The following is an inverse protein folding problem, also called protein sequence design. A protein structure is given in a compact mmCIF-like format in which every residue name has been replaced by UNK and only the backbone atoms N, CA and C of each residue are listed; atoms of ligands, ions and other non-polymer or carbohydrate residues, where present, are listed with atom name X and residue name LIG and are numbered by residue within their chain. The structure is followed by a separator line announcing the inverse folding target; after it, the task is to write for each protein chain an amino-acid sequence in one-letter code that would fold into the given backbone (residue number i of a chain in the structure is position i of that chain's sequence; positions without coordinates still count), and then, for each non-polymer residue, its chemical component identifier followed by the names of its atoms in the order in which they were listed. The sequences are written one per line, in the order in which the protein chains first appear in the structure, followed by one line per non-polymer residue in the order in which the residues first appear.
data_IF_629135067047
#
_entry.id   IF_629135067047
#
_cell.length_a   1.000
_cell.length_b   1.000
_cell.length_c   1.000
_cell.angle_alpha   90.00
_cell.angle_beta   90.00
_cell.angle_gamma   90.00
#
_symmetry.space_group_name_H-M   'P 1'
#
loop_
_entity.id
_entity.type
_entity.pdbx_description
1 polymer ?
#
# COMPACT_ATOMS: atom_id res chain seq x y z
N UNK A 1 14.89 26.98 -12.32
CA UNK A 1 13.70 27.23 -12.23
C UNK A 1 13.17 27.67 -11.18
N UNK A 2 13.17 28.83 -9.61
CA UNK A 2 12.42 28.44 -8.47
C UNK A 2 11.29 29.76 -8.05
N UNK A 3 10.32 29.27 -8.66
CA UNK A 3 8.88 30.23 -8.18
C UNK A 3 8.86 29.64 -7.11
N UNK A 4 8.63 30.50 -5.51
CA UNK A 4 7.98 30.42 -4.51
C UNK A 4 7.25 31.39 -4.37
N UNK A 5 5.78 30.65 -3.86
CA UNK A 5 4.74 31.78 -3.53
C UNK A 5 4.56 31.25 -2.20
N UNK A 6 4.60 32.38 -0.96
CA UNK A 6 3.84 32.26 0.28
C UNK A 6 3.16 33.09 0.51
N UNK A 7 1.64 32.90 0.64
CA UNK A 7 0.81 33.33 1.40
C UNK A 7 0.77 34.18 2.32
N UNK A 8 -0.21 35.46 1.79
CA UNK A 8 0.08 36.86 2.86
C UNK A 8 -1.35 37.42 2.25
N UNK A 9 -2.19 37.56 3.25
CA UNK A 9 -3.47 38.45 2.55
C UNK A 9 -3.28 39.77 1.86
N UNK A 10 -4.54 39.91 0.56
CA UNK A 10 -4.56 41.21 0.01
C UNK A 10 -3.58 41.71 -1.44
N UNK A 11 -4.31 41.03 -2.27
CA UNK A 11 -3.96 41.76 -3.74
C UNK A 11 -3.07 41.56 -4.32
N UNK A 12 -2.00 41.51 -4.32
CA UNK A 12 -0.71 41.17 -5.04
C UNK A 12 -0.04 39.80 -4.73
N UNK A 13 0.07 39.21 -6.19
CA UNK A 13 0.80 37.82 -6.46
C UNK A 13 2.09 38.16 -5.85
N UNK A 14 3.08 38.08 -4.78
CA UNK A 14 4.41 37.59 -4.46
C UNK A 14 5.16 36.84 -5.41
N UNK A 15 5.70 37.30 -6.22
CA UNK A 15 6.67 36.84 -7.08
C UNK A 15 8.08 36.69 -6.69
N UNK A 16 8.53 35.21 -5.76
CA UNK A 16 9.55 35.04 -5.78
C UNK A 16 10.80 34.75 -6.22
N UNK A 17 11.44 35.39 -6.45
CA UNK A 17 12.60 35.27 -7.73
C UNK A 17 13.39 33.93 -7.78
N UNK A 18 13.96 33.52 -8.57
CA UNK A 18 14.95 31.87 -8.47
C UNK A 18 16.23 32.40 -7.63
N UNK A 19 16.72 31.32 -6.64
CA UNK A 19 18.03 31.47 -6.36
C UNK A 19 18.61 30.26 -7.06
N UNK A 20 19.88 30.97 -7.72
CA UNK A 20 21.02 30.54 -8.54
C UNK A 20 22.26 30.62 -8.33
N UNK A 21 23.48 30.34 -7.48
CA UNK A 21 24.04 30.05 -6.99
C UNK A 21 24.83 31.69 -7.10
N UNK A 22 25.66 31.76 -6.04
CA UNK A 22 26.32 32.88 -5.99
C UNK A 22 27.65 32.98 -7.02
N UNK A 23 27.68 34.34 -7.82
CA UNK A 23 29.04 34.68 -8.39
C UNK A 23 29.78 35.86 -7.15
N UNK A 24 30.94 35.87 -7.24
CA UNK A 24 31.67 36.33 -6.19
C UNK A 24 31.45 37.76 -6.20
N UNK A 25 30.95 38.80 -5.67
CA UNK A 25 31.21 40.41 -5.98
C UNK A 25 30.32 41.40 -5.97
N UNK A 26 28.82 40.97 -5.99
CA UNK A 26 27.98 42.13 -5.65
C UNK A 26 27.27 41.68 -4.34
N UNK A 27 26.48 42.72 -3.76
CA UNK A 27 25.38 43.22 -2.76
C UNK A 27 24.48 41.86 -2.25
N UNK A 28 24.41 41.38 -1.58
CA UNK A 28 23.11 40.11 -0.97
C UNK A 28 22.16 40.51 -1.28
N UNK A 29 21.53 39.43 -1.60
CA UNK A 29 20.00 39.65 -2.24
C UNK A 29 18.80 39.36 -1.64
N UNK A 30 18.71 40.21 -0.37
CA UNK A 30 18.08 40.39 0.65
C UNK A 30 17.08 41.65 0.99
N UNK A 31 16.82 42.68 -0.27
CA UNK A 31 16.66 43.76 0.05
C UNK A 31 16.11 44.56 -1.18
N UNK A 32 15.89 43.32 -2.32
CA UNK A 32 15.54 43.68 -3.86
C UNK A 32 14.10 44.11 -3.73
N UNK A 33 12.87 45.34 -3.73
CA UNK A 33 11.47 45.41 -3.80
C UNK A 33 10.79 44.87 -4.96
N UNK A 34 9.66 44.40 -5.09
CA UNK A 34 9.10 43.67 -6.18
C UNK A 34 9.33 43.98 -7.58
N UNK A 35 9.17 45.54 -7.51
CA UNK A 35 9.45 46.67 -8.89
C UNK A 35 11.09 45.84 -9.56
N UNK A 36 11.67 45.93 -8.89
CA UNK A 36 13.29 45.49 -9.40
C UNK A 36 13.04 44.29 -10.09
N UNK A 37 12.73 43.33 -9.74
CA UNK A 37 12.55 41.96 -10.01
C UNK A 37 11.83 41.81 -11.43
N UNK A 38 10.74 42.86 -11.68
CA UNK A 38 9.82 42.96 -12.73
C UNK A 38 10.84 43.53 -14.11
N UNK A 39 11.31 44.43 -13.75
CA UNK A 39 12.18 45.06 -14.36
C UNK A 39 13.25 44.33 -15.58
N UNK A 40 13.96 43.28 -14.73
CA UNK A 40 14.57 42.28 -15.20
C UNK A 40 14.29 41.24 -16.03
N UNK A 41 13.12 40.53 -16.11
CA UNK A 41 12.42 39.63 -16.51
C UNK A 41 11.25 40.01 -17.03
N UNK A 42 11.28 41.04 -17.98
CA UNK A 42 10.28 41.19 -18.96
C UNK A 42 8.99 40.19 -19.50
N UNK A 43 9.13 38.71 -19.09
CA UNK A 43 8.17 37.49 -19.15
C UNK A 43 7.40 37.43 -18.04
N UNK A 44 7.77 38.21 -17.37
CA UNK A 44 6.80 37.88 -15.43
C UNK A 44 5.73 38.78 -15.65
N UNK A 45 5.32 39.48 -16.15
CA UNK A 45 4.46 40.63 -16.16
C UNK A 45 2.99 40.13 -16.73
N UNK A 46 2.41 39.20 -16.72
CA UNK A 46 0.69 39.05 -17.14
C UNK A 46 0.43 39.96 -16.50
N UNK A 47 -0.49 41.08 -17.58
CA UNK A 47 -0.45 41.82 -16.92
C UNK A 47 -2.49 41.49 -16.53
N UNK A 48 -2.53 41.42 -15.42
CA UNK A 48 -3.98 40.49 -15.25
C UNK A 48 -5.25 41.45 -15.44
N UNK A 49 -4.87 42.77 -15.55
CA UNK A 49 -5.88 43.51 -15.92
C UNK A 49 -6.34 43.55 -17.35
N UNK A 50 -6.30 43.41 -18.18
CA UNK A 50 -6.56 43.46 -19.40
C UNK A 50 -6.58 42.08 -19.94
N UNK A 51 -8.25 41.84 -20.77
CA UNK A 51 -8.70 40.65 -21.83
C UNK A 51 -8.39 39.34 -21.04
N UNK A 52 -7.56 38.63 -21.92
CA UNK A 52 -6.99 37.04 -21.55
C UNK A 52 -6.18 36.91 -20.28
N UNK A 53 -5.31 37.85 -19.74
CA UNK A 53 -5.13 37.02 -18.17
C UNK A 53 -6.19 37.38 -17.20
N UNK A 54 -7.35 38.46 -17.74
CA UNK A 54 -8.02 38.38 -16.28
C UNK A 54 -8.89 37.46 -16.82
N UNK A 55 -9.64 36.70 -18.08
CA UNK A 55 -10.56 35.70 -18.22
C UNK A 55 -9.86 34.50 -17.84
N UNK A 56 -8.16 34.12 -17.73
CA UNK A 56 -7.74 33.23 -17.22
C UNK A 56 -7.39 33.31 -15.73
N UNK A 57 -7.07 34.29 -15.39
CA UNK A 57 -7.13 34.16 -13.86
C UNK A 57 -8.56 33.98 -12.91
N UNK A 58 -10.03 34.96 -13.44
CA UNK A 58 -10.90 34.65 -13.38
C UNK A 58 -11.31 32.83 -13.38
N UNK A 59 -11.38 31.99 -14.39
CA UNK A 59 -11.36 30.51 -14.76
C UNK A 59 -10.00 29.77 -13.61
N UNK A 60 -9.28 30.11 -13.24
CA UNK A 60 -8.79 29.83 -12.21
C UNK A 60 -9.04 29.73 -10.78
N UNK A 61 -9.37 30.89 -10.69
CA UNK A 61 -10.33 30.94 -9.48
C UNK A 61 -11.57 30.62 -9.01
N UNK A 62 -12.50 30.45 -10.08
CA UNK A 62 -13.28 29.59 -10.41
C UNK A 62 -13.11 28.00 -10.06
N UNK A 63 -12.15 27.34 -10.63
CA UNK A 63 -11.62 26.19 -10.74
C UNK A 63 -11.40 25.96 -9.17
N UNK A 64 -10.19 26.50 -9.10
CA UNK A 64 -10.02 26.21 -7.10
C UNK A 64 -11.31 26.18 -5.95
N UNK A 65 -12.58 27.33 -6.07
CA UNK A 65 -13.60 26.99 -5.94
C UNK A 65 -14.50 25.88 -5.81
N UNK A 66 -14.35 25.46 -6.86
CA UNK A 66 -14.86 24.39 -7.44
C UNK A 66 -14.30 22.74 -6.86
N UNK A 67 -12.65 22.48 -6.91
CA UNK A 67 -11.98 21.81 -6.67
C UNK A 67 -11.95 21.73 -4.85
N UNK A 68 -12.28 23.14 -3.92
CA UNK A 68 -12.19 22.90 -2.62
C UNK A 68 -13.77 23.18 -1.92
N UNK A 69 -14.43 22.62 -2.78
CA UNK A 69 -15.81 22.44 -2.75
C UNK A 69 -16.32 21.01 -1.82
N UNK A 70 -17.21 21.03 -1.12
CA UNK A 70 -17.00 19.62 -0.66
C UNK A 70 -18.05 18.66 -0.72
N UNK A 71 -19.22 19.35 -1.19
CA UNK A 71 -19.33 18.50 -2.38
C UNK A 71 -18.93 18.11 -3.34
N UNK A 72 -18.01 18.78 -4.44
CA UNK A 72 -17.32 18.09 -5.09
C UNK A 72 -16.66 17.00 -4.67
N UNK A 73 -15.69 16.99 -3.26
CA UNK A 73 -14.94 16.27 -2.40
C UNK A 73 -15.68 14.62 -2.49
N UNK A 74 -16.96 15.09 -1.90
CA UNK A 74 -18.00 14.22 -1.92
C UNK A 74 -18.59 12.92 -2.99
N UNK A 75 -18.60 14.16 -4.00
CA UNK A 75 -19.04 13.57 -5.32
C UNK A 75 -17.84 12.33 -6.07
N UNK A 76 -16.22 13.08 -6.27
CA UNK A 76 -15.06 12.31 -6.41
C UNK A 76 -15.15 11.38 -5.57
N UNK A 77 -15.39 11.49 -4.24
CA UNK A 77 -15.34 10.00 -3.39
C UNK A 77 -16.52 8.89 -3.61
N UNK A 78 -17.62 9.33 -3.67
CA UNK A 78 -18.77 8.60 -4.35
C UNK A 78 -18.20 7.64 -5.54
N UNK A 79 -17.63 8.38 -6.62
CA UNK A 79 -17.57 8.13 -7.83
C UNK A 79 -15.96 7.21 -7.82
N UNK A 80 -15.21 7.37 -6.70
CA UNK A 80 -13.76 6.07 -6.40
C UNK A 80 -14.73 4.53 -5.99
N UNK A 81 -15.35 4.85 -4.71
CA UNK A 81 -15.98 3.80 -4.28
C UNK A 81 -17.12 3.19 -5.25
N UNK A 82 -17.60 3.39 -6.07
CA UNK A 82 -18.19 3.11 -7.08
C UNK A 82 -17.57 2.43 -8.51
N UNK A 83 -15.98 3.33 -8.90
CA UNK A 83 -15.08 2.52 -9.47
C UNK A 83 -14.93 1.36 -8.90
N UNK A 84 -14.69 1.33 -7.82
CA UNK A 84 -13.77 0.24 -7.27
C UNK A 84 -14.90 -1.05 -7.11
N UNK A 85 -16.26 -0.82 -6.19
CA UNK A 85 -17.18 -1.39 -6.22
C UNK A 85 -17.27 -2.39 -8.08
N UNK A 86 -17.24 -1.59 -9.14
CA UNK A 86 -17.48 -2.25 -10.49
C UNK A 86 -16.20 -3.03 -10.57
N UNK A 87 -14.99 -2.94 -10.05
CA UNK A 87 -14.28 -3.93 -10.41
C UNK A 87 -14.42 -5.61 -9.39
N UNK A 88 -15.54 -5.12 -8.33
CA UNK A 88 -15.33 -6.84 -7.45
C UNK A 88 -16.30 -7.44 -8.56
N UNK A 89 -17.12 -6.99 -9.65
CA UNK A 89 -18.14 -7.72 -10.78
C UNK A 89 -17.01 -8.22 -11.54
N UNK A 90 -15.78 -7.54 -11.72
CA UNK A 90 -15.09 -8.99 -12.69
C UNK A 90 -14.64 -10.29 -12.25
N UNK A 91 -15.34 -11.33 -12.23
CA UNK A 91 -15.35 -12.32 -11.79
C UNK A 91 -15.24 -13.61 -12.94
N UNK A 92 -15.36 -14.56 -13.36
CA UNK A 92 -15.17 -15.69 -14.02
C UNK A 92 -16.30 -15.73 -14.36
N UNK A 93 -17.33 -15.38 -14.29
CA UNK A 93 -18.53 -15.67 -14.81
C UNK A 93 -19.00 -14.65 -15.50
N UNK A 94 -18.17 -12.98 -15.72
CA UNK A 94 -18.10 -11.86 -16.30
C UNK A 94 -18.90 -11.88 -18.00
N UNK A 95 -18.33 -13.50 -18.47
CA UNK A 95 -18.38 -13.66 -20.05
C UNK A 95 -19.98 -14.48 -19.92
N UNK A 96 -20.80 -14.89 -18.85
CA UNK A 96 -21.66 -15.50 -19.27
C UNK A 96 -23.21 -14.36 -18.91
N UNK A 97 -22.31 -13.25 -18.33
CA UNK A 97 -23.31 -12.31 -17.84
C UNK A 97 -23.05 -10.83 -19.09
N UNK A 98 -23.51 -10.73 -20.16
CA UNK A 98 -23.39 -10.09 -21.17
C UNK A 98 -23.88 -8.91 -20.97
N UNK A 99 -25.02 -8.29 -20.77
CA UNK A 99 -25.53 -7.21 -19.82
C UNK A 99 -24.46 -6.50 -19.32
N UNK A 100 -23.82 -7.49 -17.83
CA UNK A 100 -23.52 -6.62 -16.93
C UNK A 100 -21.85 -6.23 -17.80
N UNK A 101 -21.14 -7.09 -18.61
CA UNK A 101 -20.05 -6.50 -19.14
C UNK A 101 -20.16 -5.47 -20.13
N UNK A 102 -21.34 -5.25 -20.74
CA UNK A 102 -21.02 -4.26 -21.61
C UNK A 102 -21.52 -2.79 -20.30
N UNK A 103 -22.63 -2.79 -19.74
CA UNK A 103 -22.41 -1.84 -18.67
C UNK A 103 -21.34 -1.91 -17.68
N UNK A 104 -20.15 -2.71 -17.54
CA UNK A 104 -18.98 -2.27 -16.87
C UNK A 104 -17.98 -1.61 -18.05
N UNK A 105 -17.97 -2.36 -19.11
CA UNK A 105 -17.33 -1.41 -20.25
C UNK A 105 -17.44 -0.07 -20.37
N UNK A 106 -18.98 0.33 -20.79
CA UNK A 106 -19.61 1.81 -20.35
C UNK A 106 -18.79 2.38 -19.02
N UNK A 107 -19.19 1.72 -17.63
CA UNK A 107 -18.86 2.71 -16.45
C UNK A 107 -17.57 2.72 -16.76
N UNK A 108 -16.71 2.21 -17.26
CA UNK A 108 -15.02 2.17 -17.16
C UNK A 108 -14.86 3.13 -17.99
N UNK A 109 -15.53 3.44 -19.40
CA UNK A 109 -14.55 4.90 -19.92
C UNK A 109 -15.89 6.18 -18.99
N UNK A 110 -16.91 6.28 -18.36
CA UNK A 110 -17.30 7.03 -17.95
C UNK A 110 -16.55 7.27 -16.53
N UNK A 111 -15.96 6.44 -15.68
CA UNK A 111 -15.22 6.68 -14.32
C UNK A 111 -13.80 7.36 -14.97
N UNK A 112 -13.11 7.02 -16.28
CA UNK A 112 -12.00 7.29 -16.45
C UNK A 112 -12.32 8.97 -17.19
N UNK A 113 -13.36 9.06 -17.49
CA UNK A 113 -13.80 10.67 -18.13
C UNK A 113 -13.74 11.42 -17.06
N UNK A 114 -14.47 10.99 -15.89
CA UNK A 114 -14.53 12.08 -14.72
C UNK A 114 -13.21 12.46 -13.77
N UNK A 115 -12.06 11.24 -13.55
CA UNK A 115 -11.12 11.29 -13.35
C UNK A 115 -10.09 12.05 -13.70
N UNK A 116 -10.00 12.12 -15.56
CA UNK A 116 -9.62 13.26 -16.15
C UNK A 116 -9.99 14.50 -16.06
N UNK A 117 -10.99 14.47 -16.05
CA UNK A 117 -11.80 15.93 -16.08
C UNK A 117 -11.38 16.64 -14.15
N UNK A 118 -11.28 15.80 -13.42
CA UNK A 118 -10.86 16.09 -12.03
C UNK A 118 -9.37 16.53 -12.10
N UNK A 119 -8.33 15.44 -13.11
CA UNK A 119 -7.30 16.48 -12.91
C UNK A 119 -6.95 17.54 -13.35
N UNK A 120 -7.59 17.30 -15.17
CA UNK A 120 -7.81 18.90 -15.66
C UNK A 120 -8.09 19.91 -14.45
N UNK A 121 -8.94 20.10 -13.97
CA UNK A 121 -9.69 21.23 -12.71
C UNK A 121 -8.61 21.30 -11.72
N UNK A 122 -7.63 20.21 -11.14
CA UNK A 122 -6.79 20.52 -10.05
C UNK A 122 -5.57 21.14 -11.01
N UNK A 123 -5.03 20.98 -12.52
CA UNK A 123 -3.82 21.61 -12.47
C UNK A 123 -4.26 22.73 -12.95
N UNK A 124 -5.36 23.51 -13.74
CA UNK A 124 -6.11 24.85 -13.94
C UNK A 124 -6.12 25.48 -12.37
N UNK A 125 -6.81 24.36 -11.25
CA UNK A 125 -6.61 25.38 -9.74
C UNK A 125 -5.24 25.50 -8.85
N UNK A 126 -4.40 24.59 -8.86
CA UNK A 126 -3.28 24.41 -7.77
C UNK A 126 -1.81 25.43 -8.98
N UNK A 127 -2.37 24.61 -10.36
CA UNK A 127 -0.87 25.01 -11.16
C UNK A 127 -0.20 23.99 -10.75
N UNK A 128 0.69 23.53 -12.12
CA UNK A 128 1.94 22.31 -12.44
C UNK A 128 2.24 22.25 -11.31
N UNK A 129 3.55 23.26 -10.79
CA UNK A 129 4.18 23.07 -10.11
C UNK A 129 3.52 22.34 -8.71
N UNK A 130 2.45 23.46 -7.78
CA UNK A 130 1.96 22.62 -6.70
C UNK A 130 1.55 21.37 -6.65
N UNK A 131 0.91 21.13 -7.85
CA UNK A 131 0.58 19.79 -8.33
C UNK A 131 1.31 18.56 -8.37
N UNK A 132 2.33 18.94 -8.80
CA UNK A 132 3.44 17.65 -9.22
C UNK A 132 4.59 17.63 -7.69
N UNK A 133 4.55 19.05 -6.58
CA UNK A 133 5.26 18.66 -5.42
C UNK A 133 4.40 17.59 -4.13
N UNK A 134 3.03 17.45 -4.68
CA UNK A 134 1.95 16.90 -3.85
C UNK A 134 2.17 15.34 -3.97
N UNK A 135 2.70 14.91 -3.45
CA UNK A 135 2.59 12.53 -3.85
C UNK A 135 1.39 12.10 -3.68
N UNK A 136 0.63 12.88 -2.88
CA UNK A 136 -1.20 12.15 -3.18
C UNK A 136 -1.51 12.36 -4.47
N UNK A 137 -1.17 13.85 -5.31
CA UNK A 137 -1.94 14.21 -6.11
C UNK A 137 -0.74 13.16 -7.64
N UNK A 138 0.26 13.00 -7.75
CA UNK A 138 1.01 12.62 -8.05
C UNK A 138 0.27 10.54 -8.49
N UNK A 139 0.35 10.44 -7.47
CA UNK A 139 -0.37 8.74 -7.37
C UNK A 139 -1.95 9.24 -8.45
N UNK A 140 -2.48 10.20 -7.56
CA UNK A 140 -3.80 10.19 -8.69
C UNK A 140 -3.36 10.44 -10.02
N UNK A 141 -2.68 11.00 -10.18
CA UNK A 141 -2.17 11.02 -11.76
C UNK A 141 -1.12 10.07 -12.30
N UNK A 142 -0.90 9.28 -11.65
CA UNK A 142 -0.16 7.82 -12.58
C UNK A 142 -1.64 6.75 -12.96
N UNK A 143 -2.56 6.14 -11.99
CA UNK A 143 -3.78 6.01 -12.12
C UNK A 143 -4.16 6.66 -13.01
N UNK A 144 -4.60 7.74 -13.67
CA UNK A 144 -5.56 8.69 -14.34
C UNK A 144 -4.69 7.87 -16.00
N UNK A 145 -3.20 8.22 -15.98
CA UNK A 145 -2.13 7.52 -16.60
C UNK A 145 -2.40 6.20 -17.81
N UNK A 146 -2.12 5.98 -16.63
CA UNK A 146 -2.11 4.05 -16.79
C UNK A 146 -3.79 3.89 -17.54
N UNK A 147 -5.15 4.29 -16.94
CA UNK A 147 -5.91 4.21 -17.79
C UNK A 147 -6.58 5.03 -18.94
N UNK A 148 -5.76 6.45 -19.11
CA UNK A 148 -5.73 7.17 -20.45
C UNK A 148 -5.17 6.09 -21.25
N UNK A 149 -3.56 5.65 -21.21
CA UNK A 149 -2.86 4.75 -22.05
C UNK A 149 -3.69 3.39 -22.86
N UNK A 150 -4.71 2.85 -21.71
CA UNK A 150 -5.14 1.96 -21.78
C UNK A 150 -6.46 2.07 -22.97
N UNK A 151 -7.12 3.19 -22.50
CA UNK A 151 -8.27 3.89 -23.63
C UNK A 151 -7.73 3.96 -24.66
N UNK A 152 -6.28 4.47 -24.97
CA UNK A 152 -6.06 5.17 -26.09
C UNK A 152 -5.82 4.06 -27.44
N UNK A 153 -5.04 2.93 -26.26
CA UNK A 153 -4.79 1.76 -27.10
C UNK A 153 -5.77 1.06 -27.63
N UNK A 154 -6.70 1.17 -26.92
CA UNK A 154 -8.16 0.31 -27.51
C UNK A 154 -8.64 1.25 -28.42
N UNK A 155 -8.85 2.34 -28.55
CA UNK A 155 -9.33 3.09 -29.64
C UNK A 155 -8.62 3.04 -30.38
N UNK A 156 -7.47 3.01 -30.79
CA UNK A 156 -6.66 3.23 -31.89
C UNK A 156 -5.88 1.49 -32.74
N UNK A 157 -6.25 0.42 -31.55
CA UNK A 157 -6.19 -0.81 -32.64
C UNK A 157 -5.68 -1.69 -31.38
N UNK A 158 -4.45 -0.91 -31.03
CA UNK A 158 -3.42 -1.68 -30.45
C UNK A 158 -3.46 -2.97 -29.57
N UNK A 159 -4.86 -2.79 -29.43
CA UNK A 159 -5.65 -4.00 -28.11
C UNK A 159 -4.67 -5.32 -27.84
N UNK A 160 -4.24 -5.54 -28.36
CA UNK A 160 -3.47 -7.25 -28.43
C UNK A 160 -1.94 -7.29 -28.23
N UNK A 161 -1.33 -6.50 -28.16
CA UNK A 161 -0.09 -6.27 -27.35
C UNK A 161 0.19 -6.60 -26.24
N UNK A 162 0.81 -7.85 -25.67
CA UNK A 162 1.03 -7.78 -24.00
C UNK A 162 0.84 -6.64 -22.74
N UNK A 163 1.91 -5.75 -23.70
CA UNK A 163 1.80 -4.78 -22.96
C UNK A 163 0.44 -4.05 -22.44
N UNK A 164 -0.29 -4.06 -23.40
CA UNK A 164 -1.62 -3.44 -22.71
C UNK A 164 -2.72 -4.38 -22.11
N UNK A 165 -2.34 -5.32 -22.54
CA UNK A 165 -2.97 -6.66 -21.45
C UNK A 165 -2.68 -6.58 -20.30
N UNK A 166 -1.71 -6.24 -20.13
CA UNK A 166 -0.65 -6.33 -18.34
C UNK A 166 -1.57 -4.68 -17.87
N UNK A 167 -1.59 -3.94 -19.04
CA UNK A 167 -1.68 -2.75 -18.73
C UNK A 167 -3.24 -2.56 -17.89
N UNK A 168 -4.07 -3.29 -18.28
CA UNK A 168 -5.49 -3.41 -17.96
C UNK A 168 -5.69 -4.02 -16.57
N UNK A 169 -4.43 -5.09 -16.21
CA UNK A 169 -4.82 -5.52 -14.97
C UNK A 169 -4.62 -4.63 -13.59
N UNK A 170 -3.47 -3.41 -14.10
CA UNK A 170 -3.20 -2.75 -13.15
C UNK A 170 -4.18 -1.56 -13.16
N UNK A 171 -5.75 -1.68 -13.16
CA UNK A 171 -6.37 -1.01 -13.02
C UNK A 171 -6.83 -1.75 -11.44
N UNK A 172 -6.71 -2.27 -10.89
CA UNK A 172 -6.59 -2.87 -9.97
C UNK A 172 -6.14 -1.95 -8.76
N UNK A 173 -5.14 -1.14 -9.29
CA UNK A 173 -4.52 0.18 -8.59
C UNK A 173 -5.72 1.14 -8.04
N UNK A 174 -7.05 1.09 -8.69
CA UNK A 174 -7.83 2.41 -8.48
C UNK A 174 -8.44 2.46 -7.07
N UNK A 175 -8.15 1.70 -6.57
CA UNK A 175 -8.70 1.78 -5.17
C UNK A 175 -7.69 2.01 -4.15
N UNK A 176 -6.95 2.95 -4.04
CA UNK A 176 -5.22 3.54 -3.58
C UNK A 176 -5.59 4.93 -4.01
N UNK A 177 -6.37 5.40 -4.88
CA UNK A 177 -7.10 6.91 -4.69
C UNK A 177 -7.80 7.28 -3.56
N UNK A 178 -8.45 5.72 -2.72
CA UNK A 178 -8.98 6.01 -1.89
C UNK A 178 -8.37 6.43 -0.65
N UNK A 179 -7.19 5.82 -0.88
CA UNK A 179 -5.95 6.24 0.47
C UNK A 179 -5.91 7.94 0.41
N UNK A 180 -5.86 8.60 -0.60
CA UNK A 180 -5.37 9.89 -0.73
C UNK A 180 -6.49 11.25 -0.03
N UNK A 181 -7.60 10.34 -0.01
CA UNK A 181 -8.95 11.04 0.11
C UNK A 181 -9.31 10.93 1.45
N UNK A 182 -9.46 9.91 2.26
CA UNK A 182 -9.19 9.39 3.56
C UNK A 182 -8.68 10.22 4.45
N UNK A 183 -8.88 10.84 5.52
CA UNK A 183 -7.83 11.49 6.18
C UNK A 183 -7.32 10.61 7.64
N UNK A 184 -8.02 9.37 7.76
CA UNK A 184 -7.55 8.49 8.65
C UNK A 184 -6.50 7.55 8.04
N UNK A 185 -6.69 7.27 6.50
CA UNK A 185 -5.85 6.40 5.99
C UNK A 185 -4.38 6.94 5.75
N UNK A 186 -4.75 8.47 5.49
CA UNK A 186 -3.49 9.38 4.81
C UNK A 186 -3.02 9.42 6.71
N UNK A 187 -2.98 9.60 7.86
CA UNK A 187 -2.10 9.54 8.39
C UNK A 187 -1.38 8.34 9.20
N UNK A 188 -2.45 7.47 8.93
CA UNK A 188 -1.30 5.97 9.02
C UNK A 188 -0.16 5.49 7.98
N UNK A 189 -0.56 5.83 7.05
CA UNK A 189 0.29 5.59 5.60
C UNK A 189 1.60 6.89 5.96
N UNK A 190 1.20 8.19 6.27
CA UNK A 190 2.63 8.89 6.68
C UNK A 190 3.36 8.50 7.79
N UNK A 191 2.90 7.66 8.94
CA UNK A 191 3.35 7.35 9.87
C UNK A 191 4.15 5.94 9.39
N UNK A 192 3.58 5.34 8.63
CA UNK A 192 4.52 3.98 7.95
C UNK A 192 5.47 4.43 7.10
N UNK A 193 5.57 5.48 6.41
CA UNK A 193 6.83 5.92 5.73
C UNK A 193 7.66 6.90 6.17
N UNK A 194 7.19 7.36 7.31
CA UNK A 194 8.36 7.93 8.51
C UNK A 194 9.10 7.25 9.10
N UNK A 195 8.85 5.82 9.12
CA UNK A 195 9.20 4.35 9.65
C UNK A 195 10.42 3.75 9.03
N UNK A 196 9.98 3.81 7.36
CA UNK A 196 10.48 2.98 6.41
C UNK A 196 12.40 3.37 6.22
N UNK A 197 13.00 4.28 6.33
CA UNK A 197 14.52 4.69 6.70
C UNK A 197 15.02 3.67 7.87
N UNK A 198 14.31 3.58 9.05
CA UNK A 198 14.82 2.67 10.31
C UNK A 198 14.32 1.54 9.88
N UNK A 199 13.37 0.79 9.36
CA UNK A 199 13.61 -0.21 9.20
C UNK A 199 14.18 -0.85 7.78
N UNK A 200 14.48 -0.27 6.87
CA UNK A 200 15.43 -0.69 5.68
C UNK A 200 17.09 -0.69 5.71
N UNK A 201 17.33 -0.20 7.03
CA UNK A 201 18.69 -0.36 8.40
C UNK A 201 18.72 -1.61 8.95
N UNK A 202 17.52 -2.38 9.49
CA UNK A 202 17.09 -3.71 9.66
C UNK A 202 17.04 -4.64 9.08
N UNK A 203 16.17 -4.13 8.11
CA UNK A 203 16.03 -5.11 6.83
C UNK A 203 17.16 -5.31 6.27
N UNK A 204 18.17 -4.25 5.63
CA UNK A 204 19.94 -4.82 5.18
C UNK A 204 20.18 -5.68 6.47
N UNK A 205 20.62 -5.79 7.32
CA UNK A 205 21.27 -6.52 7.96
C UNK A 205 20.76 -7.99 8.16
N UNK A 206 19.45 -7.82 8.42
CA UNK A 206 18.52 -9.20 8.43
C UNK A 206 18.76 -9.72 7.28
N UNK A 207 19.16 -9.38 5.79
CA UNK A 207 19.39 -9.93 4.72
C UNK A 207 20.66 -9.99 4.63
N UNK A 208 21.92 -9.25 4.90
CA UNK A 208 23.03 -9.99 4.78
C UNK A 208 23.52 -10.93 5.91
N UNK A 209 22.55 -11.11 6.74
CA UNK A 209 22.23 -12.52 7.91
C UNK A 209 22.17 -14.05 6.86
N UNK A 210 20.83 -13.44 6.41
CA UNK A 210 20.11 -14.74 5.95
C UNK A 210 20.90 -14.67 4.58
N UNK A 211 21.35 -14.18 3.95
CA UNK A 211 22.34 -14.16 3.06
C UNK A 211 23.94 -15.16 3.04
N UNK A 212 23.84 -15.34 4.43
CA UNK A 212 25.05 -16.68 4.60
C UNK A 212 24.72 -17.71 4.84
N UNK A 213 23.45 -18.19 5.39
CA UNK A 213 22.73 -19.25 5.49
C UNK A 213 22.00 -19.82 4.08
N UNK A 214 21.51 -19.11 3.40
CA UNK A 214 21.30 -19.11 2.20
C UNK A 214 22.58 -19.58 1.05
N UNK A 215 23.72 -18.95 1.15
CA UNK A 215 24.61 -19.62 0.62
C UNK A 215 25.25 -21.03 1.55
N UNK A 216 24.81 -20.70 2.15
CA UNK A 216 25.15 -22.63 3.04
C UNK A 216 24.53 -23.60 2.53
N UNK A 217 22.89 -23.13 2.46
CA UNK A 217 21.96 -23.79 2.22
C UNK A 217 22.30 -24.22 0.77
N UNK A 218 22.95 -23.59 -0.07
CA UNK A 218 22.98 -23.90 -1.61
C UNK A 218 24.11 -24.91 -1.96
N UNK A 219 25.15 -24.41 -0.86
CA UNK A 219 26.49 -25.52 -0.97
C UNK A 219 25.73 -26.98 -0.52
N UNK A 220 24.99 -27.35 0.56
CA UNK A 220 24.16 -28.29 1.35
C UNK A 220 23.19 -29.10 0.31
N UNK A 221 22.52 -28.01 -0.22
CA UNK A 221 21.17 -28.82 -1.10
C UNK A 221 20.98 -28.92 -2.35
N UNK A 222 21.77 -28.05 -3.21
CA UNK A 222 21.80 -27.25 -4.38
C UNK A 222 21.91 -28.76 -5.23
N UNK A 223 20.34 -29.31 -6.03
CA UNK A 223 20.63 -30.23 -6.87
C UNK A 223 19.97 -31.04 -5.91
N UNK A 224 19.88 -31.48 -4.94
CA UNK A 224 19.63 -32.72 -3.94
C UNK A 224 18.00 -32.45 -4.22
N UNK A 225 17.25 -31.63 -4.30
CA UNK A 225 16.00 -31.75 -4.10
C UNK A 225 15.06 -32.27 -5.01
N UNK A 226 15.29 -33.25 -6.25
CA UNK A 226 14.85 -34.15 -7.47
C UNK A 226 14.15 -34.85 -6.83
N UNK A 227 13.34 -35.63 -7.18
CA UNK A 227 12.21 -36.99 -7.24
C UNK A 227 11.68 -37.14 -8.46
N UNK A 228 11.91 -38.13 -8.10
CA UNK A 228 11.44 -38.97 -9.70
C UNK A 228 9.42 -39.22 -9.08
N UNK A 229 8.56 -38.65 -9.77
CA UNK A 229 7.19 -39.04 -9.62
C UNK A 229 6.64 -39.80 -10.96
N UNK A 230 5.15 -40.62 -10.33
CA UNK A 230 4.45 -40.79 -11.53
C UNK A 230 3.04 -40.34 -11.65
N UNK A 231 2.80 -39.71 -13.06
CA UNK A 231 1.63 -39.17 -13.49
C UNK A 231 0.25 -38.65 -12.14
N UNK A 232 0.34 -39.72 -11.03
CA UNK A 232 -0.62 -40.19 -9.81
C UNK A 232 0.09 -38.71 -8.59
N UNK A 233 1.34 -38.42 -8.53
CA UNK A 233 2.11 -37.68 -7.69
C UNK A 233 2.50 -38.77 -6.66
N UNK A 234 2.56 -39.67 -6.49
CA UNK A 234 3.13 -40.91 -5.99
C UNK A 234 4.81 -40.73 -6.32
N UNK A 235 5.90 -41.02 -4.52
CA UNK A 235 6.71 -41.28 -4.93
C UNK A 235 7.72 -42.49 -5.16
N UNK A 236 8.45 -42.60 -6.01
CA UNK A 236 8.87 -43.98 -5.80
C UNK A 236 10.46 -44.05 -4.66
N UNK A 237 10.14 -45.41 -4.33
CA UNK A 237 11.20 -45.77 -3.41
C UNK A 237 12.81 -46.10 -4.27
N UNK A 238 13.96 -45.54 -3.53
CA UNK A 238 14.89 -45.06 -4.03
C UNK A 238 15.85 -46.90 -4.63
N UNK A 239 14.63 -47.91 -4.60
CA UNK A 239 15.09 -49.19 -4.89
C UNK A 239 14.44 -49.72 -5.97
N UNK A 240 13.22 -49.23 -6.52
CA UNK A 240 12.68 -48.94 -7.93
C UNK A 240 13.81 -48.34 -8.85
N UNK A 241 13.85 -46.78 -8.63
CA UNK A 241 14.44 -46.01 -9.45
C UNK A 241 15.59 -45.05 -8.46
N UNK A 242 16.81 -45.49 -8.74
CA UNK A 242 18.24 -44.67 -8.02
C UNK A 242 18.42 -43.17 -8.37
N UNK A 243 18.07 -43.43 -9.34
CA UNK A 243 18.89 -41.96 -10.45
C UNK A 243 18.21 -41.69 -11.37
N UNK A 244 18.49 -40.29 -11.50
CA UNK A 244 17.67 -39.67 -12.43
C UNK A 244 17.35 -40.12 -14.11
N UNK A 245 18.31 -40.37 -14.86
CA UNK A 245 18.88 -40.55 -15.72
C UNK A 245 18.07 -42.01 -15.23
N UNK A 246 17.86 -42.66 -15.31
CA UNK A 246 16.78 -43.99 -14.45
C UNK A 246 15.53 -44.13 -15.15
N UNK A 247 15.26 -42.74 -14.24
CA UNK A 247 13.72 -42.00 -14.19
C UNK A 247 13.42 -41.81 -15.60
N UNK A 248 14.58 -41.23 -16.42
CA UNK A 248 14.32 -40.49 -17.86
C UNK A 248 13.92 -41.87 -18.56
N UNK A 249 14.99 -43.15 -18.34
CA UNK A 249 15.31 -44.01 -19.19
C UNK A 249 13.88 -45.11 -19.02
N UNK A 250 13.22 -44.46 -17.94
CA UNK A 250 11.83 -45.08 -17.66
C UNK A 250 10.93 -44.87 -18.03
N UNK A 251 10.89 -43.88 -18.80
CA UNK A 251 10.37 -42.95 -19.61
C UNK A 251 9.35 -43.05 -20.89
N UNK A 252 9.50 -43.97 -21.58
CA UNK A 252 9.40 -45.27 -22.03
C UNK A 252 7.58 -45.20 -22.50
N UNK A 253 7.01 -45.31 -21.17
CA UNK A 253 5.28 -45.37 -21.22
C UNK A 253 4.77 -43.81 -20.91
N UNK A 254 5.66 -42.86 -20.64
CA UNK A 254 4.97 -41.29 -20.19
C UNK A 254 4.56 -40.63 -18.69
N UNK A 255 4.95 -42.38 -17.74
CA UNK A 255 4.01 -42.72 -16.53
C UNK A 255 4.77 -41.76 -15.58
N UNK A 256 6.58 -41.29 -15.61
CA UNK A 256 6.71 -40.88 -14.71
C UNK A 256 8.09 -39.13 -15.25
N UNK A 257 8.00 -38.82 -14.63
CA UNK A 257 8.71 -37.46 -14.72
C UNK A 257 9.78 -37.07 -13.86
N UNK A 258 11.04 -36.58 -13.85
CA UNK A 258 11.87 -35.99 -13.05
C UNK A 258 11.26 -34.51 -12.92
N UNK A 259 10.90 -34.27 -11.62
CA UNK A 259 10.24 -33.30 -11.01
C UNK A 259 11.43 -32.64 -9.73
N UNK A 260 11.59 -31.50 -9.39
CA UNK A 260 12.37 -30.60 -8.22
C UNK A 260 10.95 -30.01 -6.81
N UNK A 261 11.13 -30.20 -5.88
CA UNK A 261 10.46 -29.04 -5.08
C UNK A 261 10.33 -28.16 -5.44
N UNK A 262 9.50 -27.43 -5.38
CA UNK A 262 9.15 -25.90 -5.90
C UNK A 262 9.70 -24.82 -5.23
N UNK A 263 10.13 -24.18 -3.74
CA UNK A 263 11.23 -23.93 -3.32
C UNK A 263 12.05 -25.21 -2.51
N UNK A 264 13.34 -24.72 -3.11
CA UNK A 264 14.57 -25.53 -3.18
C UNK A 264 15.46 -24.31 -2.88
N UNK A 265 17.03 -25.24 -3.28
CA UNK A 265 18.31 -24.14 -2.21
C UNK A 265 19.41 -24.09 -3.99
N UNK A 266 18.34 -24.18 -4.92
CA UNK A 266 19.13 -23.77 -6.36
C UNK A 266 19.89 -22.83 -6.68
N UNK A 267 19.56 -21.72 -5.93
CA UNK A 267 20.44 -21.16 -6.34
C UNK A 267 19.90 -19.74 -4.80
N UNK A 268 20.83 -18.62 -4.65
CA UNK A 268 20.38 -17.80 -3.33
C UNK A 268 19.82 -17.15 -3.18
N UNK A 269 18.89 -17.18 -4.51
CA UNK A 269 17.76 -16.25 -4.50
C UNK A 269 16.29 -17.19 -3.65
N UNK A 270 16.23 -18.45 -4.55
CA UNK A 270 15.44 -19.27 -3.98
C UNK A 270 15.66 -20.12 -2.50
N UNK A 271 16.75 -20.18 -2.05
CA UNK A 271 17.45 -20.14 -0.92
C UNK A 271 16.78 -18.69 0.07
N UNK A 272 16.82 -17.44 -0.18
CA UNK A 272 15.92 -16.60 0.49
C UNK A 272 14.82 -16.68 0.59
N UNK A 273 13.80 -17.34 -0.35
CA UNK A 273 12.27 -17.55 -0.45
C UNK A 273 12.56 -19.01 0.27
N UNK A 274 12.80 -19.97 0.30
CA UNK A 274 13.11 -21.13 1.53
C UNK A 274 13.02 -20.66 2.64
N UNK A 275 14.22 -19.89 2.83
CA UNK A 275 14.78 -19.78 4.22
C UNK A 275 13.63 -18.41 4.87
N UNK A 276 12.77 -17.70 4.17
CA UNK A 276 11.56 -16.92 4.43
C UNK A 276 10.43 -18.28 4.97
N UNK A 277 10.21 -19.29 3.97
CA UNK A 277 9.15 -20.09 4.85
C UNK A 277 9.58 -20.62 6.10
N UNK A 278 10.72 -20.94 6.31
CA UNK A 278 11.21 -21.36 7.26
C UNK A 278 11.07 -20.62 8.52
N UNK A 279 11.56 -19.01 8.42
CA UNK A 279 11.56 -18.36 8.97
C UNK A 279 10.07 -17.57 9.76
N UNK A 280 8.91 -17.88 8.85
CA UNK A 280 7.43 -18.03 8.81
C UNK A 280 6.93 -19.05 10.00
N UNK A 281 7.38 -20.15 9.47
CA UNK A 281 6.49 -21.91 10.04
C UNK A 281 5.48 -21.77 9.33
N UNK A 282 5.64 -21.48 8.00
CA UNK A 282 4.79 -21.62 7.01
C UNK A 282 5.36 -22.74 5.48
N UNK A 283 5.10 -23.80 5.46
CA UNK A 283 5.31 -24.26 4.25
C UNK A 283 7.16 -25.14 4.64
N UNK A 284 7.68 -24.91 5.82
CA UNK A 284 8.79 -25.43 6.32
C UNK A 284 9.22 -26.54 5.97
N UNK A 285 7.77 -27.22 6.50
CA UNK A 285 8.11 -29.02 6.13
C UNK A 285 8.51 -29.39 5.19
N UNK A 286 7.78 -29.53 4.47
CA UNK A 286 8.14 -29.81 2.94
C UNK A 286 9.54 -29.98 2.63
N UNK A 287 10.43 -28.35 2.31
CA UNK A 287 11.79 -27.86 2.49
C UNK A 287 12.82 -29.09 3.45
N UNK A 288 12.37 -29.08 4.85
CA UNK A 288 12.96 -30.13 5.68
C UNK A 288 13.01 -31.34 5.59
N UNK A 289 12.08 -31.64 5.56
CA UNK A 289 11.98 -33.36 4.87
C UNK A 289 12.41 -33.66 3.75
N UNK A 290 12.84 -32.40 2.45
CA UNK A 290 13.47 -32.73 0.98
C UNK A 290 14.93 -32.43 1.57
N UNK A 291 14.97 -32.13 2.39
CA UNK A 291 16.74 -31.37 2.88
C UNK A 291 17.13 -32.44 3.64
N UNK A 292 16.31 -33.50 4.74
CA UNK A 292 16.48 -34.45 5.47
C UNK A 292 16.59 -36.06 4.35
N UNK A 293 15.10 -36.26 3.58
CA UNK A 293 16.11 -37.30 2.23
C UNK A 293 16.38 -36.84 1.32
N UNK A 294 17.80 -36.03 1.41
CA UNK A 294 18.32 -35.42 0.73
C UNK A 294 19.82 -36.60 0.42
N UNK A 295 20.49 -36.90 -0.51
CA UNK A 295 21.52 -37.44 -1.03
C UNK A 295 22.70 -37.08 -2.29
N UNK A 296 23.31 -37.21 -3.11
CA UNK A 296 23.93 -36.96 -3.91
C UNK A 296 22.95 -35.98 -4.69
N UNK A 297 23.62 -35.21 -5.98
CA UNK A 297 23.14 -34.63 -6.86
C UNK A 297 22.32 -35.08 -8.05
N UNK A 298 21.80 -35.31 -8.39
CA UNK A 298 20.99 -36.11 -9.16
C UNK A 298 20.43 -37.95 -8.87
N UNK A 299 20.17 -38.08 -7.70
CA UNK A 299 19.70 -39.28 -6.78
C UNK A 299 18.23 -39.27 -6.06
N UNK A 300 17.58 -40.18 -6.42
CA UNK A 300 16.30 -39.97 -5.81
C UNK A 300 16.31 -40.31 -3.93
N UNK A 301 15.71 -39.42 -3.94
CA UNK A 301 15.67 -39.20 -1.97
C UNK A 301 15.23 -40.46 -0.87
N UNK A 302 16.02 -40.64 0.20
CA UNK A 302 15.97 -41.93 0.70
C UNK A 302 15.34 -40.91 2.25
N UNK A 303 14.01 -41.71 2.56
CA UNK A 303 13.68 -41.03 3.76
C UNK A 303 14.64 -41.57 4.93
N UNK A 304 14.74 -39.84 5.51
CA UNK A 304 15.67 -39.97 6.85
C UNK A 304 16.84 -40.11 6.56
N UNK A 305 17.60 -40.57 5.39
CA UNK A 305 19.27 -40.73 5.24
C UNK A 305 20.42 -39.55 5.78
N UNK A 306 20.08 -38.28 5.72
CA UNK A 306 20.78 -37.35 6.23
C UNK A 306 20.50 -36.70 7.52
N UNK A 307 19.13 -37.52 8.52
CA UNK A 307 19.40 -36.74 9.75
C UNK A 307 19.86 -35.66 9.99
N UNK A 308 21.18 -35.67 10.11
CA UNK A 308 21.40 -34.14 11.05
C UNK A 308 21.55 -33.16 10.21
N UNK A 309 20.94 -32.74 9.19
CA UNK A 309 20.49 -31.47 8.07
C UNK A 309 19.13 -31.30 9.14
N UNK A 310 18.95 -31.58 9.89
CA UNK A 310 17.28 -31.08 10.80
C UNK A 310 18.38 -29.69 11.53
N UNK A 311 19.70 -30.05 12.31
CA UNK A 311 20.24 -29.06 12.75
C UNK A 311 20.60 -27.62 11.89
N UNK A 312 21.00 -27.97 10.43
CA UNK A 312 21.00 -26.26 10.02
C UNK A 312 20.00 -25.69 9.88
N UNK A 313 18.98 -26.42 10.00
CA UNK A 313 16.92 -25.53 10.31
C UNK A 313 17.20 -24.92 11.81
N UNK A 314 17.18 -25.83 13.12
CA UNK A 314 16.89 -25.68 14.31
C UNK A 314 17.95 -24.31 14.22
N UNK A 315 19.15 -24.59 13.93
CA UNK A 315 20.20 -23.30 14.24
C UNK A 315 19.47 -21.96 13.30
N UNK A 316 19.43 -22.41 11.98
CA UNK A 316 18.41 -21.00 11.18
C UNK A 316 16.96 -20.59 11.83
N UNK A 317 16.24 -21.38 12.58
CA UNK A 317 15.40 -20.88 13.55
C UNK A 317 15.70 -20.19 14.79
N UNK A 318 16.77 -20.66 15.68
CA UNK A 318 17.50 -19.84 16.69
C UNK A 318 17.82 -18.61 16.24
N UNK A 319 18.61 -18.36 15.40
CA UNK A 319 19.59 -17.25 15.30
C UNK A 319 19.26 -16.51 14.48
N UNK A 320 18.36 -16.87 13.08
CA UNK A 320 17.96 -16.32 12.17
C UNK A 320 16.29 -16.41 11.87
N UNK A 321 15.71 -16.46 13.13
CA UNK A 321 14.01 -16.14 13.09
C UNK A 321 13.88 -15.57 14.62
N UNK A 322 14.92 -16.28 15.68
CA UNK A 322 14.73 -15.44 16.53
C UNK A 322 14.87 -13.98 16.75
N UNK A 323 16.09 -13.82 16.75
CA UNK A 323 17.11 -12.85 16.58
C UNK A 323 16.50 -11.30 15.72
N UNK A 324 16.21 -11.93 14.24
CA UNK A 324 15.80 -11.31 13.54
C UNK A 324 14.57 -10.79 13.84
N UNK A 325 13.28 -11.25 14.28
CA UNK A 325 12.05 -10.65 14.50
C UNK A 325 12.26 -9.91 15.80
N UNK A 326 13.56 -10.53 16.93
CA UNK A 326 13.25 -9.77 17.86
C UNK A 326 13.83 -8.20 18.00
N UNK A 327 14.84 -8.30 16.41
CA UNK A 327 15.41 -6.98 16.17
C UNK A 327 14.89 -6.03 15.74
N UNK A 328 13.63 -6.51 14.75
CA UNK A 328 12.82 -5.94 13.99
C UNK A 328 12.09 -5.20 14.85
N UNK A 329 11.40 -5.99 15.78
CA UNK A 329 10.16 -6.31 16.92
C UNK A 329 10.89 -4.71 17.68
N UNK A 330 12.19 -4.86 17.97
CA UNK A 330 12.91 -4.14 19.11
C UNK A 330 13.03 -2.23 18.50
N UNK A 331 13.49 -2.25 16.70
CA UNK A 331 13.86 -1.07 15.63
C UNK A 331 12.13 -0.55 15.80
N UNK A 332 10.90 -1.25 15.34
CA UNK A 332 9.80 -0.54 15.20
C UNK A 332 9.16 0.02 16.40
N UNK A 333 9.56 -0.43 17.43
CA UNK A 333 8.96 0.25 18.37
C UNK A 333 10.01 0.92 19.35
N UNK A 334 11.32 1.18 19.09
CA UNK A 334 11.91 2.37 19.30
C UNK A 334 11.41 3.53 17.90
N UNK A 335 11.22 3.03 16.86
CA UNK A 335 11.02 4.04 15.95
C UNK A 335 9.46 5.00 16.12
N UNK A 336 8.59 4.02 16.35
CA UNK A 336 7.21 4.29 16.78
C UNK A 336 7.68 5.45 18.17
N UNK A 337 8.23 4.87 19.50
CA UNK A 337 8.69 5.95 20.12
C UNK A 337 9.24 7.18 19.93
N UNK A 338 10.01 7.44 18.75
CA UNK A 338 10.66 8.42 18.59
C UNK A 338 9.88 9.27 17.62
N UNK A 339 8.89 8.74 16.72
CA UNK A 339 7.75 9.47 16.12
C UNK A 339 7.10 10.55 17.08
N UNK A 340 6.58 9.18 18.04
CA UNK A 340 5.44 10.20 19.37
C UNK A 340 6.55 11.05 19.84
N UNK A 341 7.56 10.83 20.06
CA UNK A 341 8.16 11.84 20.79
C UNK A 341 8.39 13.10 19.88
N UNK A 342 8.96 13.01 18.92
CA UNK A 342 8.38 13.82 17.83
C UNK A 342 7.18 14.80 17.76
N UNK A 343 5.93 14.29 18.21
CA UNK A 343 4.64 14.71 17.92
C UNK A 343 3.51 14.72 19.39
N UNK A 344 4.93 15.69 20.09
CA UNK A 344 4.84 15.96 21.67
C UNK A 344 3.91 14.81 22.20
N UNK A 345 3.82 13.52 22.86
CA UNK A 345 3.52 12.63 22.68
C UNK A 345 1.93 12.26 22.75
N UNK A 346 1.18 12.96 21.52
CA UNK A 346 0.38 13.07 21.13
C UNK A 346 0.44 11.49 20.33
N UNK A 347 -1.13 11.13 20.15
CA UNK A 347 -1.21 9.52 19.48
C UNK A 347 -1.24 9.39 17.97
N UNK A 348 -0.06 8.86 16.83
CA UNK A 348 -0.12 9.08 15.97
C UNK A 348 -0.96 8.37 14.93
N UNK A 349 -2.04 7.25 14.78
CA UNK A 349 -2.66 7.29 14.26
C UNK A 349 -4.24 7.34 14.50
N UNK A 350 -4.62 8.87 15.14
CA UNK A 350 -5.45 9.48 15.25
C UNK A 350 -5.85 10.73 14.35
N UNK A 351 -7.04 10.99 13.74
CA UNK A 351 -7.20 12.21 13.41
C UNK A 351 -7.70 13.50 14.21
N UNK A 352 -7.83 14.56 13.74
CA UNK A 352 -7.82 15.46 14.83
C UNK A 352 -9.39 15.02 15.64
N UNK A 353 -10.27 14.48 14.92
CA UNK A 353 -11.71 14.60 15.48
C UNK A 353 -11.67 13.47 16.13
N UNK A 354 -10.97 12.40 15.78
CA UNK A 354 -10.77 11.10 17.29
C UNK A 354 -10.32 11.55 18.06
N UNK A 355 -9.36 12.07 18.42
CA UNK A 355 -8.39 12.99 19.57
C UNK A 355 -9.49 13.34 20.05
N UNK A 356 -10.35 14.27 19.68
CA UNK A 356 -11.52 15.12 20.44
C UNK A 356 -12.47 14.02 21.24
N UNK A 357 -13.06 12.66 20.19
CA UNK A 357 -13.68 11.77 20.91
C UNK A 357 -13.23 11.07 21.68
N UNK A 358 -11.86 10.86 21.62
CA UNK A 358 -11.07 9.72 22.69
C UNK A 358 -10.86 10.43 23.66
N UNK A 359 -10.37 11.62 23.68
CA UNK A 359 -10.14 12.80 25.02
C UNK A 359 -11.62 12.81 25.72
N UNK A 360 -12.68 13.27 24.90
CA UNK A 360 -14.46 13.37 25.52
C UNK A 360 -14.75 11.40 26.39
N UNK A 361 -14.13 10.53 25.48
CA UNK A 361 -14.49 9.09 26.08
C UNK A 361 -13.76 8.58 27.19
N UNK A 362 -12.30 9.15 27.07
CA UNK A 362 -10.84 9.04 28.53
C UNK A 362 -12.12 10.20 29.79
N UNK A 363 -12.32 11.20 29.30
CA UNK A 363 -13.75 11.95 30.86
C UNK A 363 -14.55 11.53 30.90
N UNK A 364 -15.20 10.44 30.46
CA UNK A 364 -16.32 10.29 30.95
C UNK A 364 -15.64 9.50 31.71
N UNK A 365 -15.21 8.09 31.16
CA UNK A 365 -14.23 7.03 31.90
C UNK A 365 -13.55 7.09 33.11
N UNK A 366 -13.17 8.55 33.45
CA UNK A 366 -12.68 9.36 34.55
C UNK A 366 -13.65 9.72 35.92
N UNK A 367 -14.72 9.73 34.95
CA UNK A 367 -15.71 10.45 36.52
C UNK A 367 -16.89 9.33 36.79
N UNK A 368 -16.32 9.14 38.24
CA UNK A 368 -17.02 8.47 39.02
C UNK A 368 -18.76 8.50 38.91
N UNK A 369 -19.61 7.88 38.89
CA UNK A 369 -20.93 7.93 39.11
C UNK A 369 -21.24 9.27 40.43
N UNK A 370 -22.26 9.99 39.97
CA UNK A 370 -22.38 10.81 41.18
C UNK A 370 -23.26 9.75 42.28
N UNK A 371 -23.53 9.80 43.53
CA UNK A 371 -24.24 8.85 44.30
C UNK A 371 -25.62 8.59 43.92
N UNK A 372 -26.32 7.18 43.60
CA UNK A 372 -27.00 6.66 43.12
C UNK A 372 -28.50 7.83 44.06
N UNK A 373 -29.48 8.01 43.04
CA UNK A 373 -30.69 9.19 43.77
C UNK A 373 -31.03 8.02 44.99
N UNK A 374 -31.17 9.15 45.65
CA UNK A 374 -31.87 8.31 47.07
C UNK A 374 -33.40 7.78 46.82
N UNK A 375 -33.07 6.17 47.40
CA UNK A 375 -34.40 6.07 47.37
C UNK A 375 -35.14 6.64 47.88
N UNK A 376 -36.74 6.63 47.55
CA UNK A 376 -37.90 7.75 47.94
C UNK A 376 -37.91 7.05 49.31
N UNK A 377 -38.16 7.04 50.73
CA UNK A 377 -38.33 7.40 51.98
C UNK A 377 -40.25 7.11 51.85
N UNK A 378 -41.13 6.69 51.16
CA UNK A 378 -42.16 6.46 51.25
C UNK A 378 -42.48 5.69 50.46
N UNK A 379 -43.07 4.74 50.69
CA UNK A 379 -43.64 3.35 49.57
C UNK A 379 -44.88 3.58 48.63
N UNK A 380 -45.60 5.16 48.34
CA UNK A 380 -45.86 5.72 47.31
C UNK A 380 -45.24 5.85 45.65
N UNK A 381 -44.10 6.29 46.03
CA UNK A 381 -42.83 6.54 44.61
C UNK A 381 -42.22 5.82 44.56
N UNK A 382 -42.01 4.23 45.48
CA UNK A 382 -41.45 3.31 45.06
C UNK A 382 -42.42 2.80 43.96
N UNK A 383 -43.93 2.30 44.73
CA UNK A 383 -44.70 1.83 43.51
C UNK A 383 -45.20 2.78 42.40
N UNK A 384 -44.98 3.52 42.12
CA UNK A 384 -44.75 4.48 41.16
C UNK A 384 -44.63 4.70 40.15
N UNK A 385 -42.94 4.42 40.52
CA UNK A 385 -41.61 3.86 39.40
C UNK A 385 -41.84 2.59 38.86
N UNK A 386 -42.45 1.86 39.59
CA UNK A 386 -42.36 0.31 39.21
C UNK A 386 -43.71 0.17 38.75
N UNK A 387 -44.78 1.07 38.47
CA UNK A 387 -46.17 0.84 38.16
C UNK A 387 -45.55 1.59 36.34
N UNK A 388 -44.76 2.57 36.53
CA UNK A 388 -44.64 3.27 35.23
C UNK A 388 -43.41 2.15 34.87
N UNK A 389 -42.79 1.71 34.96
CA UNK A 389 -41.64 0.62 34.46
C UNK A 389 -42.28 -0.56 33.73
N UNK A 390 -43.24 -1.46 34.69
CA UNK A 390 -43.76 -2.67 34.01
C UNK A 390 -44.92 -2.03 33.19
N UNK A 391 -46.05 -0.98 33.58
CA UNK A 391 -46.58 -0.21 32.56
C UNK A 391 -46.01 -0.22 31.13
N UNK A 392 -44.97 0.40 30.83
CA UNK A 392 -44.43 1.22 29.73
C UNK A 392 -43.97 -0.48 29.15
N UNK A 393 -43.36 -1.93 29.79
CA UNK A 393 -43.21 -2.68 29.19
C UNK A 393 -44.29 -3.81 28.05
N UNK A 394 -45.60 -3.65 29.16
CA UNK A 394 -46.86 -4.21 28.28
C UNK A 394 -47.27 -3.48 27.31
N UNK A 395 -47.52 -2.23 26.98
CA UNK A 395 -48.06 -1.70 25.68
C UNK A 395 -47.04 -1.63 24.72
N UNK A 396 -45.53 -2.10 24.78
CA UNK A 396 -44.98 -2.19 23.66
C UNK A 396 -44.69 -3.50 23.04
N UNK A 397 -45.31 -4.87 23.72
CA UNK A 397 -45.65 -5.59 23.08
C UNK A 397 -47.45 -6.59 22.96
N UNK A 398 -48.08 -5.22 22.65
CA UNK A 398 -49.26 -5.60 22.16
C UNK A 398 -49.58 -5.23 20.41
#
# INVERSE_FOLDING_TARGET
MKWFFSGGDGGSADITCPQTAAVPGLIPVRSLSPTVCVSRFQCCDIDTTAGHGQIWWRTRKTCYQIVEHSWFESFIIFMILLSSGALAFEDIYIEQRRVVKVVLEYSDKIFTYIFILEMVLKWLAYGFKKYFTNYWCWLDFLIVDVSLVSLVANTLGYSDLAAIKSLRTLRALRPLRALSRFEGMRVVVNALIGAIPSIMNVLLVCLIFWLIFSIMGVNLFAGKFGRCVNRTGYIYEASVINNRSECEASNDTSQHYWTKVKVNFDNVGAGYLALLQVATFKGWMEIMYAAVDSRAVEEQPIKEINLYMYLYFVIFIIFGSFFTLNLFIGVIIDNFNQQKRKIRGQDIFMTEEQKKYYNAMKKLGSKKPQKPIPRPLTAAPVIAVAVVMYGGCIMMWG
#
